data_IF_630840527563
#
_entry.id   IF_630840527563
#
_cell.length_a   1.000
_cell.length_b   1.000
_cell.length_c   1.000
_cell.angle_alpha   90.00
_cell.angle_beta   90.00
_cell.angle_gamma   90.00
#
_symmetry.space_group_name_H-M   'P 1'
#
loop_
_entity.id
_entity.type
_entity.pdbx_description
1 polymer ?
#
# COMPACT_ATOMS: atom_id res chain seq x y z
N UNK A 1 -35.59 5.15 3.47
CA UNK A 1 -35.03 3.51 3.32
C UNK A 1 -33.81 3.54 4.87
N UNK A 2 -33.74 2.69 5.80
CA UNK A 2 -33.26 2.69 6.68
C UNK A 2 -31.27 2.50 6.57
N UNK A 3 -30.50 3.55 6.04
CA UNK A 3 -29.49 3.65 5.88
C UNK A 3 -28.46 2.46 6.64
N UNK A 4 -27.60 1.15 5.93
CA UNK A 4 -26.55 0.45 6.04
C UNK A 4 -25.86 1.14 7.27
N UNK A 5 -25.68 1.02 8.78
CA UNK A 5 -24.81 1.72 9.37
C UNK A 5 -23.56 0.00 9.58
N UNK A 6 -22.55 1.02 9.71
CA UNK A 6 -21.15 -0.07 9.79
C UNK A 6 -20.24 0.48 10.63
N UNK A 7 -20.14 0.29 12.19
CA UNK A 7 -19.53 0.76 12.67
C UNK A 7 -17.43 0.42 12.40
N UNK A 8 -16.85 1.61 12.48
CA UNK A 8 -15.42 1.66 12.36
C UNK A 8 -14.97 0.82 12.91
N UNK A 9 -13.69 -0.12 13.68
CA UNK A 9 -12.82 0.09 14.39
C UNK A 9 -12.28 0.47 15.50
N UNK A 10 -12.70 0.23 16.69
CA UNK A 10 -11.98 1.43 17.89
C UNK A 10 -10.79 1.42 17.94
N UNK A 11 -10.05 1.01 17.82
CA UNK A 11 -8.72 0.50 17.38
C UNK A 11 -8.05 -0.53 16.79
N UNK A 12 -6.92 -0.54 16.07
CA UNK A 12 -6.78 -1.24 14.70
C UNK A 12 -5.06 -1.48 15.56
N UNK A 13 -4.75 -2.69 15.99
CA UNK A 13 -3.38 -3.83 17.10
C UNK A 13 -2.84 -3.75 16.17
N UNK A 14 -2.12 -1.98 16.50
CA UNK A 14 -0.34 -2.00 15.38
C UNK A 14 0.48 -3.34 15.52
N UNK A 15 0.31 -4.43 17.40
CA UNK A 15 1.65 -5.24 17.01
C UNK A 15 0.81 -6.38 16.01
N UNK A 16 -0.38 -6.48 15.34
CA UNK A 16 -1.04 -7.49 14.40
C UNK A 16 -1.59 -6.67 13.38
N UNK A 17 -1.11 -6.76 12.38
CA UNK A 17 -1.12 -6.32 11.07
C UNK A 17 -2.62 -7.25 10.67
N UNK A 18 -2.67 -8.11 10.76
CA UNK A 18 -3.47 -8.97 10.46
C UNK A 18 -5.06 -8.56 10.62
N UNK A 19 -4.65 -7.69 12.12
CA UNK A 19 -6.22 -7.05 12.76
C UNK A 19 -6.67 -5.74 11.31
N UNK A 20 -5.89 -4.67 10.67
CA UNK A 20 -6.13 -4.07 9.81
C UNK A 20 -6.88 -4.92 8.66
N UNK A 21 -6.22 -5.93 8.10
CA UNK A 21 -7.12 -6.92 7.26
C UNK A 21 -8.67 -7.27 7.14
N UNK A 22 -8.60 -8.03 8.84
CA UNK A 22 -10.05 -8.46 9.23
C UNK A 22 -10.86 -7.42 9.38
N UNK A 23 -10.47 -6.27 9.44
CA UNK A 23 -11.75 -5.35 9.66
C UNK A 23 -11.84 -4.53 8.52
N UNK A 24 -11.24 -4.73 7.63
CA UNK A 24 -11.25 -4.13 5.94
C UNK A 24 -11.92 -5.16 5.43
N UNK A 25 -11.69 -6.36 5.45
CA UNK A 25 -12.40 -7.36 4.85
C UNK A 25 -13.98 -7.93 5.11
N UNK A 26 -14.07 -7.56 6.70
CA UNK A 26 -15.61 -7.41 7.40
C UNK A 26 -16.50 -6.17 6.93
N UNK A 27 -15.65 -4.91 6.76
CA UNK A 27 -16.77 -3.68 5.77
C UNK A 27 -17.08 -4.57 4.73
N UNK A 28 -15.66 -4.56 3.62
CA UNK A 28 -15.75 -5.19 1.99
C UNK A 28 -17.23 -5.96 2.37
N UNK A 29 -17.18 -7.23 3.11
CA UNK A 29 -17.79 -7.99 3.06
C UNK A 29 -19.44 -7.67 3.33
N UNK A 30 -19.74 -6.79 4.41
CA UNK A 30 -21.03 -5.98 4.63
C UNK A 30 -21.55 -5.04 3.70
N UNK A 31 -20.44 -4.39 2.46
CA UNK A 31 -20.57 -3.65 1.89
C UNK A 31 -21.24 -4.02 0.45
N UNK A 32 -20.79 -5.49 0.10
CA UNK A 32 -20.63 -6.06 -1.37
C UNK A 32 -22.06 -6.84 -1.22
N UNK A 33 -22.28 -7.39 0.19
CA UNK A 33 -23.36 -7.86 0.64
C UNK A 33 -25.02 -7.09 0.67
N UNK A 34 -24.97 -6.29 1.02
CA UNK A 34 -26.20 -4.70 1.31
C UNK A 34 -26.44 -4.34 -0.67
N UNK A 35 -27.85 -4.11 -0.63
CA UNK A 35 -28.12 -3.73 -1.50
C UNK A 35 -27.40 -1.97 -2.11
N UNK A 36 -27.49 -1.82 -3.94
CA UNK A 36 -26.60 -0.80 -4.62
C UNK A 36 -27.18 0.39 -3.88
N UNK A 37 -28.56 0.32 -3.80
CA UNK A 37 -29.11 2.06 -3.57
C UNK A 37 -29.30 2.24 -1.68
N UNK A 38 -28.70 1.38 -1.14
CA UNK A 38 -28.08 1.35 0.29
C UNK A 38 -27.57 3.00 0.52
N UNK A 39 -27.96 3.91 1.17
CA UNK A 39 -27.22 4.54 1.81
C UNK A 39 -26.17 3.92 2.76
N UNK A 40 -25.12 4.23 2.82
CA UNK A 40 -24.19 3.87 3.89
C UNK A 40 -23.69 5.18 5.14
N UNK A 41 -23.68 4.46 6.33
CA UNK A 41 -22.91 5.41 7.73
C UNK A 41 -22.03 4.64 7.82
N UNK A 42 -20.92 5.28 8.06
CA UNK A 42 -19.48 4.58 8.91
C UNK A 42 -19.49 5.40 9.72
N UNK A 43 -19.27 4.86 11.04
CA UNK A 43 -19.97 5.22 12.38
C UNK A 43 -18.37 5.14 13.33
N UNK A 44 -17.84 6.36 13.47
CA UNK A 44 -17.04 6.36 14.33
C UNK A 44 -16.82 6.47 15.90
N UNK A 45 -18.11 6.34 16.18
CA UNK A 45 -18.41 6.42 17.44
C UNK A 45 -16.98 6.39 18.79
N UNK A 46 -16.35 4.82 18.26
CA UNK A 46 -15.84 4.22 19.11
C UNK A 46 -13.93 4.13 18.33
N UNK A 47 -14.17 4.83 17.47
CA UNK A 47 -13.00 5.05 16.98
C UNK A 47 -11.53 5.74 17.59
N UNK A 48 -10.22 5.30 17.89
CA UNK A 48 -9.99 6.16 18.73
C UNK A 48 -8.15 5.88 17.76
N UNK A 49 -8.37 4.89 17.11
CA UNK A 49 -6.66 4.96 16.25
C UNK A 49 -6.80 4.25 14.98
N UNK A 50 -6.32 4.20 13.87
CA UNK A 50 -6.58 3.59 12.63
C UNK A 50 -4.71 3.78 12.19
N UNK A 51 -4.27 2.98 11.09
CA UNK A 51 -3.18 2.66 10.58
C UNK A 51 -3.16 2.80 9.19
N UNK A 52 -1.78 2.83 8.25
CA UNK A 52 -1.58 2.95 7.10
C UNK A 52 -2.57 1.31 6.34
N UNK A 53 -2.05 0.66 6.72
CA UNK A 53 -2.46 -0.32 6.27
C UNK A 53 -4.25 -0.56 6.27
N UNK A 54 -4.96 -0.08 6.80
CA UNK A 54 -6.49 0.02 7.17
C UNK A 54 -6.95 1.88 5.80
N UNK A 55 -6.48 2.33 6.40
CA UNK A 55 -6.90 3.91 5.41
C UNK A 55 -6.71 4.05 4.54
N UNK A 56 -5.77 3.52 3.92
CA UNK A 56 -5.35 3.92 2.15
C UNK A 56 -6.58 2.77 1.62
N UNK A 57 -6.43 1.55 1.95
CA UNK A 57 -7.50 0.68 1.23
C UNK A 57 -9.22 0.82 1.45
N UNK A 58 -9.04 1.35 2.75
CA UNK A 58 -10.33 1.39 3.04
C UNK A 58 -11.02 2.82 2.06
N UNK A 59 -10.01 3.92 1.95
CA UNK A 59 -10.86 5.41 1.16
C UNK A 59 -10.51 4.74 -0.71
N UNK A 60 -9.55 4.10 -0.89
CA UNK A 60 -9.64 3.70 -2.48
C UNK A 60 -10.75 2.72 -2.85
N UNK A 61 -11.09 1.95 -1.72
CA UNK A 61 -12.21 1.03 -1.81
C UNK A 61 -13.64 1.53 -1.95
N UNK A 62 -13.65 2.69 -0.88
CA UNK A 62 -15.25 4.16 -0.90
C UNK A 62 -14.74 4.73 -2.45
N UNK A 63 -13.63 5.23 -3.13
CA UNK A 63 -13.50 5.40 -4.19
C UNK A 63 -14.32 5.11 -5.41
N UNK A 64 -14.32 3.31 -5.43
CA UNK A 64 -14.45 2.92 -6.13
C UNK A 64 -16.27 2.35 -6.19
N UNK A 65 -16.59 2.58 -4.82
CA UNK A 65 -18.16 2.09 -4.38
C UNK A 65 -19.08 2.83 -4.96
N UNK A 66 -20.12 2.40 -5.93
CA UNK A 66 -21.27 2.99 -5.79
C UNK A 66 -22.14 4.02 -4.87
N UNK A 67 -21.96 3.61 -3.79
CA UNK A 67 -22.55 3.95 -2.67
C UNK A 67 -22.35 4.93 -2.09
N UNK A 68 -23.59 5.76 -1.51
CA UNK A 68 -23.44 7.04 -0.96
C UNK A 68 -22.85 6.80 0.70
N UNK A 69 -21.51 6.22 0.85
CA UNK A 69 -20.90 6.20 2.03
C UNK A 69 -21.00 7.96 2.73
N UNK A 70 -21.39 8.22 3.56
CA UNK A 70 -21.70 8.87 5.11
C UNK A 70 -20.55 8.67 6.03
N UNK A 71 -19.70 9.92 6.65
CA UNK A 71 -19.25 9.30 7.67
C UNK A 71 -20.06 9.87 8.89
N UNK A 72 -20.00 9.47 10.07
CA UNK A 72 -20.86 9.85 11.71
C UNK A 72 -20.05 9.69 12.66
N UNK A 73 -20.11 10.44 13.40
CA UNK A 73 -19.45 10.54 14.86
C UNK A 73 -18.16 10.64 15.28
N UNK A 74 -17.43 10.94 14.06
CA UNK A 74 -16.24 11.66 13.87
C UNK A 74 -15.65 12.49 15.48
N UNK A 75 -14.71 12.33 16.32
CA UNK A 75 -14.50 13.10 16.94
C UNK A 75 -13.17 14.10 16.83
N UNK A 76 -12.98 15.21 17.62
CA UNK A 76 -12.38 15.90 17.00
C UNK A 76 -10.79 15.63 16.85
N UNK A 77 -10.20 14.78 17.79
CA UNK A 77 -8.86 14.15 17.38
C UNK A 77 -8.49 13.39 15.95
N UNK A 78 -9.67 12.87 15.79
CA UNK A 78 -9.86 12.08 14.70
C UNK A 78 -10.19 13.12 13.34
N UNK A 79 -10.90 14.08 13.56
CA UNK A 79 -11.33 14.49 12.36
C UNK A 79 -10.15 15.56 11.89
N UNK A 80 -8.93 16.34 13.34
CA UNK A 80 -7.73 16.45 12.95
C UNK A 80 -6.15 15.37 12.55
N UNK A 81 -6.42 14.20 12.89
CA UNK A 81 -6.15 13.05 12.18
C UNK A 81 -6.57 13.30 10.84
N UNK A 82 -7.58 13.14 10.55
CA UNK A 82 -8.14 12.89 8.85
C UNK A 82 -7.76 14.37 8.20
N UNK A 83 -7.18 15.20 8.46
CA UNK A 83 -6.89 16.37 7.92
C UNK A 83 -5.91 16.52 7.73
N UNK A 84 -5.20 16.00 8.59
CA UNK A 84 -3.55 15.75 8.59
C UNK A 84 -2.64 14.64 7.31
N UNK A 85 -3.73 13.92 7.13
CA UNK A 85 -3.75 12.84 6.70
C UNK A 85 -3.71 12.70 5.01
N UNK A 86 -5.02 14.14 4.74
CA UNK A 86 -5.25 13.90 3.31
C UNK A 86 -6.69 13.02 3.07
N UNK A 87 -7.42 12.71 4.52
CA UNK A 87 -8.23 11.27 3.96
C UNK A 87 -9.23 12.12 2.95
N UNK A 88 -9.74 13.42 3.51
CA UNK A 88 -11.31 13.50 2.43
C UNK A 88 -10.47 14.10 1.35
N UNK A 89 -9.30 14.45 1.39
CA UNK A 89 -8.78 15.61 0.02
C UNK A 89 -7.50 15.12 -0.57
N UNK A 90 -7.31 13.71 -0.59
CA UNK A 90 -6.00 12.79 -0.96
C UNK A 90 -5.11 14.06 -1.94
N UNK A 91 -4.11 14.19 -1.62
CA UNK A 91 -2.69 15.08 -2.15
C UNK A 91 -2.14 14.68 -3.42
N UNK A 92 -2.77 15.30 -4.66
CA UNK A 92 -2.80 14.67 -6.04
C UNK A 92 -1.31 15.46 -6.66
N UNK A 93 -0.09 15.12 -6.60
CA UNK A 93 1.15 15.98 -7.19
C UNK A 93 0.83 16.28 -8.12
N UNK A 94 0.31 15.83 -9.68
CA UNK A 94 0.09 16.05 -10.74
C UNK A 94 -0.55 17.45 -10.85
N UNK A 95 -1.34 17.92 -9.82
CA UNK A 95 -2.48 18.73 -9.48
C UNK A 95 -2.28 20.08 -8.89
N UNK A 96 -0.63 20.14 -7.78
CA UNK A 96 -0.47 20.32 -7.18
C UNK A 96 0.21 22.27 -7.64
N UNK A 97 0.05 22.97 -6.77
CA UNK A 97 0.31 24.30 -7.46
C UNK A 97 1.58 25.05 -6.96
N UNK A 98 2.10 23.94 -6.04
CA UNK A 98 3.35 24.69 -5.33
C UNK A 98 4.35 23.42 -5.61
N UNK A 99 5.97 23.54 -5.45
CA UNK A 99 6.60 22.26 -5.44
C UNK A 99 6.34 21.35 -4.81
N UNK A 100 6.47 20.19 -4.92
CA UNK A 100 6.34 18.87 -4.42
C UNK A 100 6.82 18.93 -3.36
N UNK A 101 8.33 19.18 -3.70
CA UNK A 101 9.69 19.50 -2.83
C UNK A 101 9.50 19.63 -1.53
N UNK A 102 9.36 21.09 -1.83
CA UNK A 102 8.99 22.71 -0.76
C UNK A 102 7.87 21.86 -0.14
N UNK A 103 6.45 21.63 -0.42
CA UNK A 103 5.61 21.48 -0.14
C UNK A 103 5.91 20.23 1.16
N UNK A 104 6.39 19.16 0.83
CA UNK A 104 7.07 17.80 1.45
C UNK A 104 8.10 18.57 2.83
N UNK A 105 8.59 19.41 2.88
CA UNK A 105 9.33 20.30 3.44
C UNK A 105 8.91 20.30 5.41
N UNK A 106 7.17 20.39 5.12
CA UNK A 106 6.50 20.87 6.55
C UNK A 106 6.22 19.93 7.16
N UNK A 107 6.31 18.63 6.24
CA UNK A 107 6.07 16.98 6.76
C UNK A 107 7.69 16.79 7.48
N UNK A 108 8.77 17.07 7.26
CA UNK A 108 10.01 16.86 8.04
C UNK A 108 10.16 16.47 9.34
N UNK A 109 9.19 17.10 9.96
CA UNK A 109 9.30 17.19 11.89
C UNK A 109 7.64 16.12 11.91
N UNK A 110 7.39 15.72 11.70
CA UNK A 110 5.86 15.13 11.47
C UNK A 110 6.07 13.38 11.54
N UNK A 111 5.28 12.72 12.01
CA UNK A 111 5.65 11.42 12.36
C UNK A 111 4.35 10.46 10.87
N UNK A 112 4.61 10.90 9.55
CA UNK A 112 3.51 10.12 8.67
C UNK A 112 4.18 11.23 7.11
N UNK A 113 4.06 10.43 6.48
CA UNK A 113 3.80 10.94 5.18
C UNK A 113 2.28 11.37 4.70
N UNK A 114 1.58 12.02 4.33
CA UNK A 114 0.01 12.33 4.22
C UNK A 114 -0.28 11.02 2.72
N UNK A 115 -1.23 10.89 2.53
CA UNK A 115 -2.20 10.24 1.46
C UNK A 115 -1.95 11.37 0.34
N UNK A 116 -1.00 10.72 -0.35
CA UNK A 116 -0.46 11.01 -1.81
C UNK A 116 -0.78 10.14 -2.66
N UNK A 117 -1.21 11.01 -4.16
CA UNK A 117 -1.51 10.41 -5.39
C UNK A 117 -0.67 10.74 -5.95
N UNK A 118 0.42 9.61 -6.80
CA UNK A 118 1.36 10.13 -8.00
C UNK A 118 0.80 9.34 -9.24
N UNK A 119 1.02 9.90 -10.68
CA UNK A 119 1.38 9.35 -11.85
C UNK A 119 2.09 7.73 -11.79
N UNK A 120 1.03 6.99 -12.89
CA UNK A 120 1.43 5.60 -13.07
C UNK A 120 1.84 5.54 -14.70
N UNK A 121 2.62 6.53 -15.28
CA UNK A 121 2.79 6.56 -16.49
C UNK A 121 4.21 6.83 -16.98
N UNK A 122 4.66 6.28 -18.12
CA UNK A 122 5.95 6.47 -18.69
C UNK A 122 6.37 7.82 -18.99
N UNK A 123 5.67 8.40 -19.47
CA UNK A 123 6.20 9.94 -19.73
C UNK A 123 6.31 11.01 -18.58
N UNK A 124 6.04 10.35 -17.47
CA UNK A 124 6.28 10.74 -16.32
C UNK A 124 7.41 10.65 -15.24
N UNK A 125 7.84 9.46 -15.81
CA UNK A 125 9.35 9.33 -15.00
C UNK A 125 10.27 10.07 -14.20
N UNK A 126 10.36 11.00 -14.96
CA UNK A 126 10.92 12.40 -13.76
C UNK A 126 10.48 12.89 -12.77
N UNK A 127 9.27 12.80 -12.91
CA UNK A 127 8.48 13.36 -12.02
C UNK A 127 8.36 11.88 -10.74
N UNK A 128 8.03 11.19 -11.12
CA UNK A 128 8.10 9.85 -10.23
C UNK A 128 9.59 9.80 -9.20
N UNK A 129 10.51 9.98 -10.24
CA UNK A 129 12.04 9.77 -9.79
C UNK A 129 12.09 11.29 -8.49
N UNK A 130 11.33 12.22 -8.86
CA UNK A 130 11.29 13.28 -7.59
C UNK A 130 10.70 12.88 -6.97
N UNK A 131 9.27 12.12 -7.03
CA UNK A 131 8.88 11.65 -5.96
C UNK A 131 9.22 10.94 -5.10
N UNK A 132 9.58 9.84 -5.65
CA UNK A 132 10.27 8.71 -4.78
C UNK A 132 11.57 9.48 -4.00
N UNK A 133 12.22 10.57 -4.46
CA UNK A 133 13.55 11.00 -3.74
C UNK A 133 13.31 11.77 -2.86
N UNK A 134 12.25 12.36 -2.72
CA UNK A 134 11.50 13.47 -1.84
C UNK A 134 11.38 13.02 -0.71
N UNK A 135 9.94 11.23 -0.96
CA UNK A 135 9.40 10.92 0.27
C UNK A 135 10.64 10.13 0.90
N UNK A 136 11.66 9.65 0.09
CA UNK A 136 12.87 9.21 0.48
C UNK A 136 13.64 10.35 1.53
N UNK A 137 13.80 11.01 1.34
CA UNK A 137 14.83 11.90 1.92
C UNK A 137 13.90 13.02 3.35
N UNK A 138 12.34 12.83 3.27
CA UNK A 138 11.57 13.33 4.08
C UNK A 138 11.27 11.76 5.39
N UNK A 139 11.38 10.85 5.21
CA UNK A 139 11.63 9.41 6.18
C UNK A 139 13.03 9.63 6.54
N UNK A 140 13.89 10.07 5.59
CA UNK A 140 15.56 9.95 6.31
C UNK A 140 15.60 10.89 7.19
N UNK A 141 15.04 12.41 7.10
CA UNK A 141 15.18 12.77 8.11
C UNK A 141 14.20 12.58 9.75
N UNK A 142 12.62 12.39 9.06
CA UNK A 142 11.92 11.95 10.03
C UNK A 142 12.35 10.71 11.18
N UNK A 143 13.40 9.75 10.62
CA UNK A 143 13.50 8.41 11.33
C UNK A 143 14.96 8.73 12.08
N UNK A 144 15.53 9.68 11.17
CA UNK A 144 17.12 9.91 11.56
C UNK A 144 17.72 8.48 11.07
N UNK A 145 17.65 7.96 9.89
CA UNK A 145 17.98 6.72 9.09
C UNK A 145 19.49 6.40 8.85
N UNK A 146 19.85 5.01 9.44
CA UNK A 146 21.54 4.63 9.03
C UNK A 146 21.37 5.03 7.67
N UNK A 147 22.38 4.90 6.63
CA UNK A 147 22.27 5.28 5.26
C UNK A 147 21.96 3.61 4.39
N UNK A 148 22.28 2.40 5.68
CA UNK A 148 21.66 0.92 4.95
C UNK A 148 19.87 0.84 4.95
N UNK A 149 19.08 1.24 5.87
CA UNK A 149 17.55 1.40 6.22
C UNK A 149 17.57 2.31 5.19
N UNK A 150 17.94 3.84 4.92
CA UNK A 150 17.73 4.53 4.17
C UNK A 150 18.09 3.29 2.40
N UNK A 151 18.88 2.84 2.68
CA UNK A 151 18.91 1.94 0.72
C UNK A 151 17.62 1.08 0.50
N UNK A 152 17.59 0.66 1.77
CA UNK A 152 16.08 -0.55 1.69
C UNK A 152 14.54 0.28 1.19
N UNK A 153 14.89 1.30 2.03
CA UNK A 153 14.15 2.29 1.83
C UNK A 153 13.36 2.61 0.42
N UNK A 154 14.88 3.07 -0.20
CA UNK A 154 14.47 3.64 -1.56
C UNK A 154 14.72 2.78 -2.68
N UNK A 155 15.10 1.44 -2.27
CA UNK A 155 14.90 0.29 -3.29
C UNK A 155 13.57 -0.34 -2.96
N UNK A 156 12.69 -0.52 -1.83
CA UNK A 156 11.41 -0.77 -1.83
C UNK A 156 10.07 0.33 -2.68
N UNK A 157 10.80 1.48 -2.31
CA UNK A 157 9.91 2.80 -3.08
C UNK A 157 10.03 2.45 -4.29
N UNK A 158 11.77 2.46 -4.71
CA UNK A 158 11.42 2.50 -6.45
C UNK A 158 10.69 1.20 -6.64
N UNK A 159 10.81 0.20 -6.57
CA UNK A 159 10.71 -1.12 -7.43
C UNK A 159 9.25 -1.48 -7.00
N UNK A 160 8.61 -0.64 -6.11
CA UNK A 160 6.52 -0.73 -5.95
C UNK A 160 5.92 0.38 -6.85
N UNK A 161 6.92 1.36 -6.51
CA UNK A 161 6.20 2.38 -7.76
C UNK A 161 6.64 2.39 -9.34
N UNK A 162 7.88 1.48 -9.45
CA UNK A 162 7.56 0.68 -10.91
C UNK A 162 6.66 -0.06 -11.48
N UNK A 163 6.64 -0.48 -10.46
CA UNK A 163 5.71 -2.13 -10.36
C UNK A 163 4.07 -1.51 -10.85
N UNK A 164 3.59 -0.83 -10.68
CA UNK A 164 2.94 0.46 -10.38
C UNK A 164 2.81 0.68 -12.05
N UNK A 165 3.48 1.47 -12.28
CA UNK A 165 3.98 2.28 -13.44
C UNK A 165 4.21 1.56 -15.05
N UNK A 166 4.48 0.43 -14.55
CA UNK A 166 4.55 -1.03 -15.56
C UNK A 166 3.97 -1.65 -15.87
N UNK A 167 3.02 -1.73 -14.82
CA UNK A 167 2.14 -3.10 -15.13
C UNK A 167 0.45 -2.50 -14.51
N UNK A 168 0.48 -1.38 -13.82
CA UNK A 168 -0.91 -1.66 -13.49
C UNK A 168 -1.96 -1.27 -14.00
N UNK A 169 -1.88 -0.77 -15.39
CA UNK A 169 -2.31 0.35 -16.49
C UNK A 169 -3.75 1.56 -15.54
N UNK A 170 -3.31 1.67 -14.38
CA UNK A 170 -4.08 2.48 -13.51
C UNK A 170 -4.32 4.31 -14.15
N UNK A 171 -4.96 4.19 -14.97
CA UNK A 171 -5.34 5.70 -15.33
C UNK A 171 -5.54 6.83 -14.11
N UNK A 172 -5.60 6.22 -13.06
CA UNK A 172 -6.00 6.97 -11.86
C UNK A 172 -4.30 7.27 -11.09
N UNK A 173 -3.36 6.39 -11.84
CA UNK A 173 -1.94 6.45 -11.05
C UNK A 173 -1.66 5.73 -10.07
N UNK A 174 -1.09 5.94 -8.99
CA UNK A 174 -0.83 5.07 -7.67
C UNK A 174 -1.21 6.08 -6.57
N UNK A 175 -1.10 5.51 -5.35
CA UNK A 175 -1.17 6.04 -3.94
C UNK A 175 -0.33 5.48 -2.61
N UNK A 176 0.26 6.39 -2.32
CA UNK A 176 1.53 6.38 -0.83
C UNK A 176 0.72 6.93 0.51
N UNK A 177 0.87 5.77 1.28
CA UNK A 177 0.78 6.54 2.89
C UNK A 177 1.47 5.82 3.76
N UNK A 178 2.11 6.63 4.75
CA UNK A 178 3.11 6.15 5.44
C UNK A 178 3.17 6.61 6.99
N UNK A 179 3.40 5.88 8.12
CA UNK A 179 3.47 6.52 9.29
C UNK A 179 3.93 5.44 10.07
N UNK A 180 5.63 6.35 10.90
CA UNK A 180 5.89 5.72 11.86
C UNK A 180 5.75 5.65 13.35
N UNK A 181 6.20 5.08 13.96
CA UNK A 181 6.05 4.16 15.56
C UNK A 181 7.09 4.38 16.35
N UNK A 182 7.85 5.42 16.67
CA UNK A 182 8.82 6.03 17.66
C UNK A 182 9.12 4.68 18.93
N UNK A 183 7.78 4.22 19.61
CA UNK A 183 8.02 3.42 20.61
C UNK A 183 8.90 2.25 20.19
N UNK A 184 8.29 1.80 19.27
CA UNK A 184 7.75 0.05 18.57
C UNK A 184 9.02 0.28 17.51
N UNK A 185 9.75 0.93 16.78
CA UNK A 185 10.67 1.32 16.27
C UNK A 185 10.91 0.70 14.71
N UNK A 186 9.59 0.63 14.11
CA UNK A 186 9.02 0.32 12.75
C UNK A 186 8.45 1.60 11.74
N UNK A 187 8.44 1.73 10.58
CA UNK A 187 7.52 2.57 9.59
C UNK A 187 6.53 1.54 8.91
N UNK A 188 4.98 2.02 9.35
CA UNK A 188 4.02 1.27 8.37
C UNK A 188 4.19 2.14 6.79
N UNK A 189 4.41 1.51 6.24
CA UNK A 189 4.02 2.12 4.79
C UNK A 189 2.97 1.34 3.67
N UNK A 190 1.86 2.07 2.88
CA UNK A 190 0.79 1.55 2.35
C UNK A 190 1.19 1.83 1.12
N UNK A 191 1.39 1.05 -0.07
CA UNK A 191 1.51 1.82 -1.43
C UNK A 191 0.11 0.69 -2.19
N UNK A 192 -0.63 1.75 -3.06
CA UNK A 192 -1.29 1.15 -3.72
C UNK A 192 -2.07 1.85 -5.49
N UNK A 193 -2.59 0.71 -6.42
CA UNK A 193 -2.99 1.63 -7.19
C UNK A 193 -4.55 0.97 -7.49
N UNK A 194 -5.24 1.12 -8.56
CA UNK A 194 -6.57 0.88 -9.20
C UNK A 194 -6.47 0.50 -10.38
N UNK A 195 -5.51 -0.72 -10.55
CA UNK A 195 -4.96 -0.74 -11.74
C UNK A 195 -5.77 -2.13 -12.29
N UNK A 196 -5.37 -3.16 -13.27
CA UNK A 196 -5.37 -4.06 -13.90
C UNK A 196 -5.93 -5.44 -12.91
N UNK A 197 -5.05 -5.54 -11.61
CA UNK A 197 -4.54 -6.39 -10.61
C UNK A 197 -3.44 -7.58 -11.04
N UNK A 198 -2.55 -8.11 -10.26
CA UNK A 198 -0.99 -8.97 -10.91
C UNK A 198 -2.03 -9.94 -11.70
N UNK A 199 -2.98 -10.76 -11.90
CA UNK A 199 -3.68 -11.68 -13.00
C UNK A 199 -4.09 -10.58 -14.03
N UNK A 200 -4.43 -9.86 -14.19
CA UNK A 200 -4.73 -8.66 -15.48
C UNK A 200 -3.05 -8.26 -16.15
N UNK A 201 -2.50 -8.29 -15.29
CA UNK A 201 -0.72 -7.86 -16.09
C UNK A 201 -0.42 -9.11 -16.64
N UNK A 202 -0.54 -10.36 -16.42
CA UNK A 202 -0.10 -11.63 -16.54
C UNK A 202 -1.14 -11.79 -17.94
N UNK A 203 -2.41 -12.18 -17.55
CA UNK A 203 -2.90 -12.12 -18.79
C UNK A 203 -3.17 -11.39 -20.23
N UNK A 204 -3.24 -9.75 -19.53
CA UNK A 204 -2.54 -8.63 -20.80
C UNK A 204 -1.02 -8.92 -21.67
N UNK A 205 -0.20 -10.21 -20.98
CA UNK A 205 1.39 -10.33 -21.46
C UNK A 205 0.77 -11.86 -22.25
N UNK A 206 -0.39 -11.88 -22.36
CA UNK A 206 -0.42 -13.39 -23.11
C UNK A 206 -0.20 -14.50 -22.12
N UNK A 207 0.17 -14.56 -21.08
CA UNK A 207 0.27 -16.02 -19.98
C UNK A 207 -1.01 -16.84 -19.56
N UNK A 208 -1.16 -16.82 -20.70
CA UNK A 208 -2.51 -17.66 -20.15
C UNK A 208 -2.86 -18.99 -19.26
N UNK A 209 -1.46 -19.36 -18.86
CA UNK A 209 -1.24 -20.79 -17.64
C UNK A 209 -1.63 -19.84 -16.45
N UNK A 210 -1.64 -18.78 -16.04
CA UNK A 210 -1.88 -18.40 -14.82
C UNK A 210 -3.49 -18.32 -15.04
N UNK A 211 -4.37 -18.98 -14.69
CA UNK A 211 -6.00 -18.93 -14.34
C UNK A 211 -6.60 -18.08 -13.10
N UNK A 212 -5.85 -17.78 -12.01
CA UNK A 212 -6.35 -17.07 -10.86
C UNK A 212 -5.13 -16.50 -10.35
N UNK A 213 -5.96 -15.40 -9.16
CA UNK A 213 -5.23 -14.40 -8.63
C UNK A 213 -4.23 -15.08 -7.57
N UNK A 214 -4.38 -16.46 -6.86
CA UNK A 214 -3.39 -17.22 -6.38
C UNK A 214 -2.39 -17.05 -6.77
N UNK A 215 -2.34 -17.69 -7.43
CA UNK A 215 -1.07 -18.54 -8.34
C UNK A 215 -0.33 -17.25 -9.45
N UNK A 216 -0.82 -16.14 -9.92
CA UNK A 216 -0.76 -14.95 -10.21
C UNK A 216 0.54 -14.25 -8.85
N UNK A 217 -0.22 -14.19 -7.88
CA UNK A 217 0.85 -13.51 -6.62
C UNK A 217 1.85 -14.71 -6.67
N UNK A 218 2.03 -15.85 -6.24
CA UNK A 218 3.08 -16.86 -6.41
C UNK A 218 3.71 -16.55 -7.13
N UNK A 219 3.36 -16.59 -8.68
CA UNK A 219 4.62 -16.65 -9.81
C UNK A 219 5.43 -15.06 -9.53
N UNK A 220 4.65 -14.00 -9.56
CA UNK A 220 5.18 -12.62 -9.43
C UNK A 220 6.32 -13.24 -7.89
N UNK A 221 5.56 -13.54 -6.83
CA UNK A 221 6.70 -13.88 -5.85
C UNK A 221 7.92 -14.40 -5.94
N UNK A 222 8.10 -15.02 -6.61
CA UNK A 222 9.40 -16.47 -7.30
C UNK A 222 9.89 -15.77 -8.40
N UNK A 223 9.22 -14.80 -9.02
CA UNK A 223 10.33 -14.06 -9.68
C UNK A 223 10.05 -14.12 -11.49
N UNK A 224 8.28 -14.68 -11.49
CA UNK A 224 8.31 -15.05 -12.95
C UNK A 224 7.67 -13.50 -13.74
N UNK A 225 8.74 -12.92 -14.23
CA UNK A 225 7.99 -11.33 -15.27
C UNK A 225 7.29 -11.50 -16.08
N UNK A 226 6.13 -10.74 -16.45
CA UNK A 226 5.37 -10.28 -17.58
C UNK A 226 6.56 -10.27 -18.69
N UNK A 227 7.68 -9.82 -18.98
CA UNK A 227 8.37 -8.94 -19.45
C UNK A 227 9.50 -10.04 -19.62
N UNK A 228 9.24 -11.34 -19.56
CA UNK A 228 10.51 -12.14 -20.25
C UNK A 228 10.54 -12.70 -21.22
N UNK A 229 11.56 -11.75 -21.61
CA UNK A 229 11.71 -12.17 -23.41
C UNK A 229 13.28 -12.71 -23.32
N UNK A 230 14.22 -12.95 -23.73
CA UNK A 230 15.71 -13.04 -24.04
C UNK A 230 16.57 -12.34 -23.74
N UNK A 231 16.17 -10.86 -23.79
CA UNK A 231 16.84 -9.73 -23.56
C UNK A 231 16.70 -8.88 -22.47
N UNK A 232 16.04 -9.79 -21.17
CA UNK A 232 16.07 -8.74 -20.15
C UNK A 232 15.98 -9.69 -18.99
N UNK A 233 17.55 -10.25 -19.14
CA UNK A 233 17.55 -11.40 -18.09
C UNK A 233 17.79 -10.35 -16.52
N UNK A 234 17.87 -9.31 -16.41
CA UNK A 234 17.39 -8.59 -14.87
C UNK A 234 15.82 -7.84 -14.70
N UNK A 235 15.35 -8.49 -15.35
CA UNK A 235 13.52 -8.21 -15.26
C UNK A 235 12.88 -9.37 -14.12
N UNK A 236 12.36 -8.74 -12.99
CA UNK A 236 11.28 -9.62 -12.49
C UNK A 236 11.54 -10.17 -10.83
N UNK A 237 12.74 -8.85 -10.81
CA UNK A 237 13.14 -9.58 -9.10
C UNK A 237 12.44 -9.03 -8.29
N UNK A 238 12.13 -7.65 -8.39
CA UNK A 238 11.74 -6.77 -7.61
C UNK A 238 10.50 -7.32 -6.27
N UNK A 239 9.64 -8.01 -6.55
CA UNK A 239 8.68 -8.29 -5.74
C UNK A 239 9.91 -9.22 -4.72
N UNK A 240 9.86 -9.81 -5.31
CA UNK A 240 11.13 -11.70 -5.08
C UNK A 240 12.22 -11.02 -3.73
N UNK A 241 12.59 -9.70 -4.35
CA UNK A 241 13.56 -9.35 -3.83
C UNK A 241 13.25 -8.40 -2.38
N UNK A 242 12.26 -7.56 -2.72
CA UNK A 242 11.43 -6.72 -1.77
C UNK A 242 11.27 -7.58 -0.87
N UNK A 243 10.30 -9.11 -0.69
CA UNK A 243 9.61 -9.56 0.17
C UNK A 243 10.84 -10.80 0.95
N UNK A 244 12.24 -10.81 0.39
CA UNK A 244 13.10 -11.32 1.08
C UNK A 244 13.76 -10.45 1.53
N UNK A 245 14.43 -9.32 1.24
CA UNK A 245 14.83 -8.24 1.96
C UNK A 245 14.54 -7.56 3.40
N UNK A 246 13.21 -7.83 2.95
CA UNK A 246 11.67 -6.91 4.15
C UNK A 246 11.72 -7.89 5.19
N UNK A 247 11.49 -9.69 4.87
CA UNK A 247 12.14 -10.97 6.18
C UNK A 247 13.17 -10.73 6.42
N UNK A 248 14.46 -11.17 5.92
CA UNK A 248 15.73 -10.82 6.62
C UNK A 248 15.40 -9.61 7.80
N UNK A 249 14.99 -8.29 7.24
CA UNK A 249 14.94 -7.55 8.23
C UNK A 249 13.90 -7.43 9.36
N UNK A 250 13.57 -8.68 9.60
CA UNK A 250 12.13 -9.14 10.56
C UNK A 250 11.39 -8.17 10.64
N UNK A 251 10.77 -7.54 9.38
CA UNK A 251 9.60 -7.08 8.44
C UNK A 251 8.83 -7.65 8.04
N UNK A 252 7.89 -7.37 8.14
CA UNK A 252 6.80 -7.85 7.22
C UNK A 252 5.65 -7.31 5.93
N UNK A 253 5.96 -8.13 4.80
CA UNK A 253 5.32 -7.46 3.32
C UNK A 253 3.98 -8.64 3.06
N UNK A 254 3.13 -7.52 3.14
CA UNK A 254 1.56 -7.87 2.53
C UNK A 254 1.43 -7.83 1.23
N UNK A 255 0.82 -8.99 0.31
CA UNK A 255 0.43 -7.99 -0.94
C UNK A 255 -1.32 -8.62 -0.88
N UNK A 256 -1.63 -8.06 -1.39
CA UNK A 256 -3.56 -7.79 -2.12
C UNK A 256 -3.80 -7.61 -3.40
N UNK A 257 -4.40 -8.36 -4.00
CA UNK A 257 -4.51 -8.49 -5.40
C UNK A 257 -5.26 -9.38 -6.27
N UNK A 258 -7.03 -8.90 -7.11
CA UNK A 258 -7.75 -9.48 -7.13
C UNK A 258 -8.76 -10.32 -5.64
N UNK A 259 -8.80 -12.29 -6.07
CA UNK A 259 -9.67 -12.46 -5.06
C UNK A 259 -8.35 -13.08 -4.09
N UNK A 260 -7.27 -12.76 -3.74
CA UNK A 260 -5.93 -13.26 -3.36
C UNK A 260 -4.98 -12.14 -2.29
N UNK A 261 -4.67 -12.59 -1.65
CA UNK A 261 -3.90 -12.02 -0.32
C UNK A 261 -2.64 -13.12 0.50
N UNK A 262 -1.30 -11.80 0.15
CA UNK A 262 -0.25 -12.61 0.34
C UNK A 262 0.85 -12.17 1.72
N UNK A 263 0.79 -13.09 2.58
CA UNK A 263 1.65 -12.92 3.58
C UNK A 263 3.51 -12.96 3.67
N UNK A 264 4.38 -12.24 3.64
CA UNK A 264 5.66 -12.79 3.98
C UNK A 264 5.95 -12.08 5.52
N UNK A 265 6.87 -13.16 6.25
CA UNK A 265 7.20 -12.32 7.63
C UNK A 265 8.62 -13.01 7.57
N UNK A 266 9.19 -12.97 8.27
CA UNK A 266 11.11 -13.84 8.74
C UNK A 266 10.53 -15.28 8.82
N UNK A 267 9.23 -15.58 10.11
CA UNK A 267 8.79 -16.99 10.19
C UNK A 267 8.17 -17.68 9.35
N UNK A 268 7.08 -17.20 8.43
CA UNK A 268 6.12 -17.25 8.18
C UNK A 268 5.85 -16.74 6.10
N UNK A 269 4.91 -17.65 5.31
CA UNK A 269 4.79 -17.36 4.21
C UNK A 269 3.71 -18.01 4.07
N UNK A 270 2.55 -16.77 3.43
CA UNK A 270 1.16 -17.57 3.23
C UNK A 270 0.47 -16.83 2.22
N UNK A 271 -0.50 -17.71 1.30
CA UNK A 271 -0.87 -17.86 -0.51
C UNK A 271 -2.79 -17.75 0.42
N UNK A 272 -3.37 -16.70 0.72
CA UNK A 272 -4.73 -16.60 1.24
C UNK A 272 -5.48 -16.53 -0.42
N UNK A 273 -6.76 -17.79 -0.51
CA UNK A 273 -7.88 -17.22 -1.23
C UNK A 273 -8.88 -16.26 -0.53
N UNK A 274 -9.73 -15.28 -0.77
CA UNK A 274 -10.37 -14.71 -0.14
C UNK A 274 -11.83 -15.37 -0.75
N UNK A 275 -12.56 -14.95 0.18
CA UNK A 275 -14.31 -15.31 -0.37
C UNK A 275 -14.69 -14.64 -1.50
N UNK A 276 -15.64 -14.58 -2.59
CA UNK A 276 -16.19 -14.15 -3.49
C UNK A 276 -15.91 -12.90 -3.83
N UNK A 277 -16.46 -12.72 -2.29
CA UNK A 277 -17.17 -10.85 -2.51
C UNK A 277 -16.10 -10.17 -1.94
N UNK A 278 -14.76 -10.61 -1.69
CA UNK A 278 -13.83 -9.62 -1.55
C UNK A 278 -13.00 -9.90 -2.52
N UNK A 279 -12.61 -8.85 -2.93
CA UNK A 279 -11.94 -8.81 -4.26
C UNK A 279 -11.46 -7.00 -4.37
N UNK A 280 -10.23 -6.60 -4.68
CA UNK A 280 -9.60 -5.91 -4.94
C UNK A 280 -9.32 -5.65 -6.84
N UNK A 281 -9.88 -4.81 -7.22
CA UNK A 281 -9.23 -4.85 -8.47
C UNK A 281 -8.17 -2.99 -8.86
N UNK A 282 -7.08 -3.92 -9.07
CA UNK A 282 -6.00 -3.11 -8.70
C UNK A 282 -4.58 -3.82 -7.93
N UNK A 283 -3.22 -3.20 -7.21
CA UNK A 283 -2.66 -3.81 -6.17
C UNK A 283 -2.56 -3.02 -4.91
N UNK A 284 -2.47 -3.72 -3.69
CA UNK A 284 -1.91 -3.24 -2.56
C UNK A 284 -0.81 -3.52 -1.94
N UNK A 285 0.17 -2.98 -1.56
CA UNK A 285 1.56 -3.49 -1.43
C UNK A 285 1.48 -2.57 0.07
N UNK A 286 1.17 -3.54 1.41
CA UNK A 286 1.78 -3.11 2.51
C UNK A 286 3.61 -3.61 3.24
N UNK A 287 4.34 -2.55 3.56
CA UNK A 287 5.41 -3.02 4.38
C UNK A 287 5.27 -2.69 5.59
N UNK A 288 5.61 -3.28 6.57
CA UNK A 288 6.21 -3.13 8.14
C UNK A 288 7.59 -3.26 7.91
N UNK A 289 8.24 -2.30 8.14
CA UNK A 289 10.05 -1.71 8.02
C UNK A 289 10.53 -1.38 8.95
N UNK A 290 11.25 -2.21 10.20
CA UNK A 290 11.88 -2.03 10.99
C UNK A 290 12.88 -1.06 11.37
N UNK A 291 13.19 -0.15 12.01
CA UNK A 291 14.58 0.77 12.05
C UNK A 291 15.56 0.57 12.77
N UNK A 292 14.85 -0.61 14.01
CA UNK A 292 16.02 -0.72 15.25
C UNK A 292 16.64 -1.65 15.29
N UNK A 293 16.80 -1.92 13.93
CA UNK A 293 17.57 -3.46 13.83
C UNK A 293 18.26 -3.70 12.36
N UNK A 294 18.87 -4.29 12.08
CA UNK A 294 20.29 -4.74 12.69
C UNK A 294 21.06 -4.06 12.18
N UNK A 295 22.71 -4.30 13.49
CA UNK A 295 23.75 -4.22 13.26
C UNK A 295 24.33 -4.93 11.68
N UNK A 296 24.21 -6.56 11.82
CA UNK A 296 24.67 -7.66 10.78
C UNK A 296 23.83 -7.71 10.13
N UNK A 297 23.11 -6.67 9.35
CA UNK A 297 22.21 -7.04 8.32
C UNK A 297 22.94 -6.82 7.12
N UNK A 298 22.78 -7.37 5.89
CA UNK A 298 23.35 -6.85 4.61
C UNK A 298 22.44 -6.73 3.66
N UNK A 299 22.23 -5.52 3.12
CA UNK A 299 21.26 -4.97 1.67
C UNK A 299 21.69 -5.89 0.53
N UNK A 300 23.26 -6.16 -0.18
CA UNK A 300 23.99 -6.50 -0.77
C UNK A 300 23.79 -8.06 -0.84
N UNK A 301 23.53 -8.62 0.26
CA UNK A 301 22.65 -10.17 0.26
C UNK A 301 21.47 -10.60 -0.55
N UNK A 302 20.95 -9.56 -1.20
CA UNK A 302 19.60 -9.90 -1.50
C UNK A 302 19.02 -9.43 -2.92
N UNK A 303 20.18 -8.07 -2.96
CA UNK A 303 19.92 -7.50 -4.60
C UNK A 303 20.32 -9.19 -5.20
N UNK A 304 19.72 -9.22 -5.62
CA UNK A 304 20.21 -10.24 -6.94
C UNK A 304 21.12 -9.27 -8.39
N UNK A 305 22.48 -10.00 -8.55
CA UNK A 305 22.69 -9.16 -9.96
C UNK A 305 23.23 -9.77 -11.18
#
# INVERSE_FOLDING_TARGET
MVPLRIEMPSKIDDNRVGSSFNYLFKIILKMELSDKDDDVIWDFSKTSKLNPFFILPLILYKKRCIKNVQYENISDELQIYFNAIHFHNILDVENMRTDFSEYMESFSNKRYIPIIRFPASKDKDELRNQIIKTINTILKKQLNLTDKIYSVLSYLLSELIDNITEHSDSIHGGYIFAQYYTKNKYIDICIADEGITILGSYVKAGNKDIINDVDAIKKASTGVSTKNLPEAENRGYGIRTSKKMLAGLKGQFFLFSGGAFYRKTHDSEDYVKLPKHIKWDGTVVLLRIPYGVNEEFNIYEYLEG
#
